data_IF_649905851474
#
_entry.id   IF_649905851474
#
_cell.length_a   1.000
_cell.length_b   1.000
_cell.length_c   1.000
_cell.angle_alpha   90.00
_cell.angle_beta   90.00
_cell.angle_gamma   90.00
#
_symmetry.space_group_name_H-M   'P 1'
#
loop_
_entity.id
_entity.type
_entity.pdbx_description
1 polymer ?
#
# COMPACT_ATOMS: atom_id res chain seq x y z
N UNK A 1 -20.55 3.55 21.20
CA UNK A 1 -19.83 1.89 21.38
C UNK A 1 -19.52 1.85 19.62
N UNK A 2 -18.38 2.10 19.08
CA UNK A 2 -18.54 1.86 17.49
C UNK A 2 -17.48 0.21 17.86
N UNK A 3 -18.11 -0.79 17.46
CA UNK A 3 -17.91 -2.08 17.90
C UNK A 3 -16.58 -2.27 16.95
N UNK A 4 -15.45 -2.78 17.12
CA UNK A 4 -14.06 -3.44 16.56
C UNK A 4 -14.95 -3.62 15.20
N UNK A 5 -15.66 -4.63 14.73
CA UNK A 5 -15.94 -4.75 13.31
C UNK A 5 -16.20 -3.63 12.46
N UNK A 6 -16.57 -2.30 12.93
CA UNK A 6 -16.20 -1.03 12.22
C UNK A 6 -15.33 -0.39 11.69
N UNK A 7 -14.15 -0.67 11.92
CA UNK A 7 -12.51 -0.29 11.65
C UNK A 7 -12.12 -1.48 11.11
N UNK A 8 -10.84 -0.67 10.46
CA UNK A 8 -9.43 -1.29 9.68
C UNK A 8 -8.76 -0.85 10.04
N UNK A 9 -7.71 -1.42 10.51
CA UNK A 9 -6.65 -1.35 10.25
C UNK A 9 -5.43 -1.19 9.07
N UNK A 10 -5.06 -0.31 8.84
CA UNK A 10 -4.41 0.20 7.96
C UNK A 10 -2.81 0.06 7.66
N UNK A 11 -2.08 -1.04 7.45
CA UNK A 11 -0.43 -1.02 7.86
C UNK A 11 0.70 -0.35 6.42
N UNK A 12 1.15 0.07 6.05
CA UNK A 12 1.86 0.31 4.97
C UNK A 12 3.72 0.91 5.55
N UNK A 13 4.62 0.69 5.01
CA UNK A 13 6.12 0.08 5.39
C UNK A 13 6.37 1.74 5.00
N UNK A 14 5.87 2.80 3.86
CA UNK A 14 5.96 4.14 3.58
C UNK A 14 4.49 5.00 4.71
N UNK A 15 5.09 6.15 4.83
CA UNK A 15 4.10 6.93 5.42
C UNK A 15 3.46 7.65 4.43
N UNK A 16 4.00 7.98 2.85
CA UNK A 16 3.53 8.05 1.85
C UNK A 16 2.37 7.35 1.05
N UNK A 17 2.62 6.24 1.44
CA UNK A 17 1.13 4.95 0.66
C UNK A 17 0.39 5.53 1.66
N UNK A 18 0.15 5.45 2.72
CA UNK A 18 -1.13 5.90 3.70
C UNK A 18 -1.55 7.23 3.55
N UNK A 19 -0.71 8.01 3.37
CA UNK A 19 -1.21 9.21 2.92
C UNK A 19 -2.03 9.63 1.49
N UNK A 20 -1.35 8.78 0.54
CA UNK A 20 -1.81 8.86 -0.90
C UNK A 20 -3.06 7.89 -0.67
N UNK A 21 -3.34 6.82 -0.36
CA UNK A 21 -4.08 6.20 -0.14
C UNK A 21 -5.44 6.46 1.14
N UNK A 22 -5.63 6.74 1.72
CA UNK A 22 -6.47 7.45 3.15
C UNK A 22 -5.91 8.43 3.65
N UNK A 23 -6.35 9.95 2.96
CA UNK A 23 -5.87 10.94 2.97
C UNK A 23 -6.63 11.88 4.45
N UNK A 24 -6.14 12.78 5.40
CA UNK A 24 -6.48 13.06 6.61
C UNK A 24 -6.85 11.91 7.63
N UNK A 25 -6.41 10.90 7.64
CA UNK A 25 -6.43 9.81 8.74
C UNK A 25 -4.90 10.01 9.43
N UNK A 26 -5.00 9.59 10.61
CA UNK A 26 -4.09 9.96 11.70
C UNK A 26 -3.33 8.91 11.44
N UNK A 27 -1.88 9.02 11.62
CA UNK A 27 -0.88 7.93 10.90
C UNK A 27 -0.19 7.89 12.52
N UNK A 28 -0.48 6.59 12.79
CA UNK A 28 0.93 6.17 13.68
C UNK A 28 2.31 5.27 13.52
N UNK A 29 3.73 5.77 13.97
CA UNK A 29 4.61 5.20 13.74
C UNK A 29 4.45 4.39 14.96
N UNK A 30 5.14 3.04 14.51
CA UNK A 30 6.02 2.08 15.07
C UNK A 30 6.78 1.35 15.12
N UNK A 31 8.28 1.29 15.72
CA UNK A 31 9.37 1.22 15.29
C UNK A 31 9.61 -0.76 15.39
N UNK A 32 8.91 -1.15 15.89
CA UNK A 32 8.55 -2.71 16.70
C UNK A 32 8.62 -3.69 15.89
N UNK A 33 7.36 -3.72 14.88
CA UNK A 33 7.03 -4.66 13.93
C UNK A 33 6.82 -4.39 12.39
N UNK A 34 6.28 -5.67 11.63
CA UNK A 34 7.11 -5.57 10.19
C UNK A 34 6.32 -3.95 9.60
N UNK A 35 5.62 -3.54 9.76
CA UNK A 35 5.39 -2.21 8.98
C UNK A 35 5.14 -1.40 9.78
N UNK A 36 6.19 -0.30 9.58
CA UNK A 36 6.64 1.04 10.23
C UNK A 36 5.42 1.97 10.32
N UNK A 37 4.32 2.39 9.65
CA UNK A 37 3.10 3.23 9.45
C UNK A 37 1.55 2.05 9.84
N UNK A 38 0.97 2.76 10.69
CA UNK A 38 -0.40 2.02 10.84
C UNK A 38 -1.44 3.48 10.82
N UNK A 39 -2.73 2.92 10.27
CA UNK A 39 -4.00 3.99 10.56
C UNK A 39 -5.12 3.30 10.82
N UNK A 40 -5.66 3.44 11.78
CA UNK A 40 -7.53 3.05 12.04
C UNK A 40 -8.17 3.74 10.73
N UNK A 41 -8.98 3.45 10.44
CA UNK A 41 -9.78 3.54 8.61
C UNK A 41 -11.30 2.95 9.12
N UNK A 42 -12.46 3.35 9.04
CA UNK A 42 -13.74 3.03 9.22
C UNK A 42 -13.48 2.02 7.74
N UNK A 43 -14.33 0.72 7.90
CA UNK A 43 -14.22 -0.34 6.75
C UNK A 43 -14.82 0.07 5.82
N UNK A 44 -16.15 0.79 5.78
CA UNK A 44 -16.90 1.52 4.30
C UNK A 44 -15.49 2.52 3.71
N UNK A 45 -15.13 3.20 4.23
CA UNK A 45 -14.33 4.23 3.64
C UNK A 45 -12.76 3.49 2.58
N UNK A 46 -12.62 2.24 3.89
CA UNK A 46 -11.44 1.23 3.13
C UNK A 46 -11.95 0.17 2.21
N UNK A 47 -12.96 -0.12 1.81
CA UNK A 47 -13.95 -0.57 0.74
C UNK A 47 -14.00 0.19 -0.11
N UNK A 48 -14.86 1.77 -0.59
CA UNK A 48 -15.13 2.20 -1.26
C UNK A 48 -13.50 2.89 -1.69
N UNK A 49 -13.05 3.29 -1.06
CA UNK A 49 -11.03 3.62 -1.46
C UNK A 49 -10.99 2.30 -2.68
N UNK A 50 -10.35 1.29 -2.19
CA UNK A 50 -10.17 0.17 -3.11
C UNK A 50 -10.96 -0.05 -3.87
N UNK A 51 -12.45 0.28 -3.86
CA UNK A 51 -12.91 0.09 -5.04
C UNK A 51 -12.89 1.28 -6.36
N UNK A 52 -12.45 2.28 -6.06
CA UNK A 52 -11.94 3.12 -6.97
C UNK A 52 -11.11 3.20 -7.47
N UNK A 53 -10.29 2.71 -6.57
CA UNK A 53 -8.57 2.56 -6.91
C UNK A 53 -8.93 1.28 -8.68
N UNK A 54 -9.17 0.53 -8.33
CA UNK A 54 -9.35 -0.85 -8.73
C UNK A 54 -10.06 -0.31 -10.15
N UNK A 55 -10.84 0.36 -10.15
CA UNK A 55 -11.36 1.41 -11.65
C UNK A 55 -11.04 2.05 -11.62
N UNK A 56 -9.86 2.94 -11.43
CA UNK A 56 -8.85 3.95 -12.01
C UNK A 56 -7.28 3.06 -12.30
N UNK A 57 -7.66 2.16 -12.11
CA UNK A 57 -6.10 1.64 -13.18
C UNK A 57 -6.26 1.11 -14.84
N UNK A 58 -5.26 2.44 -15.17
CA UNK A 58 -5.32 2.75 -16.23
C UNK A 58 -3.85 2.93 -16.93
N UNK A 59 -2.87 2.08 -16.26
CA UNK A 59 -1.39 1.73 -16.57
C UNK A 59 -1.91 0.05 -17.14
N UNK A 60 -1.08 0.09 -18.54
CA UNK A 60 -0.79 -1.56 -18.58
C UNK A 60 0.51 -2.29 -17.95
N UNK A 61 1.18 -1.30 -17.51
CA UNK A 61 2.53 -2.02 -16.59
C UNK A 61 2.71 -1.45 -15.39
N UNK A 62 2.75 -1.45 -14.49
CA UNK A 62 2.60 -1.12 -12.64
C UNK A 62 4.35 -0.31 -12.49
N UNK A 63 5.03 -1.47 -12.62
CA UNK A 63 6.24 -0.86 -12.38
C UNK A 63 6.76 0.40 -12.86
N UNK A 64 6.27 0.64 -14.27
CA UNK A 64 6.76 2.26 -15.11
C UNK A 64 6.09 3.26 -14.85
N UNK A 65 4.45 2.71 -14.04
CA UNK A 65 3.86 4.24 -13.56
C UNK A 65 4.30 4.39 -12.41
N UNK A 66 5.04 4.46 -11.80
CA UNK A 66 5.41 4.48 -10.37
C UNK A 66 6.46 5.85 -10.77
N UNK A 67 6.32 6.96 -10.27
CA UNK A 67 7.15 7.83 -10.38
C UNK A 67 8.05 8.44 -9.45
N UNK A 68 8.02 7.97 -8.22
CA UNK A 68 9.06 7.50 -6.95
C UNK A 68 10.11 6.90 -7.74
N UNK A 69 11.01 7.14 -7.63
CA UNK A 69 12.52 6.71 -8.17
C UNK A 69 12.97 5.65 -6.82
N UNK A 70 12.76 6.02 -5.87
CA UNK A 70 13.30 4.53 -4.83
C UNK A 70 12.14 3.28 -5.02
N UNK A 71 11.16 3.56 -4.94
CA UNK A 71 9.84 2.95 -4.93
C UNK A 71 10.06 1.92 -6.01
N UNK A 72 10.16 2.52 -7.24
CA UNK A 72 10.56 2.06 -8.70
C UNK A 72 11.66 1.39 -8.66
N UNK A 73 12.88 1.67 -8.36
CA UNK A 73 13.74 0.86 -7.75
C UNK A 73 13.66 -0.57 -6.84
N UNK A 74 12.90 -0.11 -5.91
CA UNK A 74 12.73 -1.59 -5.26
C UNK A 74 11.17 -2.32 -5.59
N UNK A 75 10.70 -2.03 -6.59
CA UNK A 75 9.90 -3.06 -7.42
C UNK A 75 10.83 -3.38 -8.59
N UNK A 76 11.62 -2.59 -9.17
CA UNK A 76 12.00 -3.64 -10.20
C UNK A 76 13.43 -4.51 -9.90
N UNK A 77 14.08 -4.36 -8.66
CA UNK A 77 14.55 -5.55 -7.67
C UNK A 77 13.47 -6.77 -7.24
N UNK A 78 12.38 -6.72 -7.24
CA UNK A 78 11.43 -7.51 -6.71
C UNK A 78 11.34 -7.97 -7.97
N UNK A 79 10.95 -7.30 -9.16
CA UNK A 79 10.95 -8.02 -10.47
C UNK A 79 11.79 -8.99 -10.94
N UNK A 80 13.29 -8.74 -10.62
CA UNK A 80 14.12 -9.37 -10.66
C UNK A 80 14.92 -10.43 -9.77
N UNK A 81 14.39 -10.83 -8.60
CA UNK A 81 14.14 -11.70 -7.86
C UNK A 81 12.89 -12.76 -8.47
N UNK A 82 12.04 -12.15 -8.84
CA UNK A 82 10.86 -13.66 -8.77
C UNK A 82 10.94 -13.66 -10.55
N UNK A 83 11.76 -12.90 -11.36
CA UNK A 83 11.93 -13.25 -12.71
C UNK A 83 13.40 -14.40 -13.07
N UNK A 84 14.27 -14.49 -12.04
CA UNK A 84 15.24 -15.35 -11.75
C UNK A 84 14.76 -16.70 -11.49
N UNK A 85 13.96 -16.49 -10.22
CA UNK A 85 13.11 -17.78 -9.97
C UNK A 85 12.37 -18.90 -11.25
N UNK A 86 11.51 -17.76 -11.96
CA UNK A 86 10.75 -18.47 -13.23
C UNK A 86 11.95 -18.95 -14.20
N UNK A 87 13.32 -18.50 -14.22
CA UNK A 87 14.37 -19.08 -14.61
C UNK A 87 15.16 -20.09 -14.39
N UNK A 88 14.48 -20.65 -13.37
CA UNK A 88 15.24 -22.18 -12.76
C UNK A 88 16.63 -21.62 -12.24
N UNK A 89 17.00 -20.54 -11.18
CA UNK A 89 17.85 -20.39 -10.66
C UNK A 89 17.74 -19.77 -9.33
#
# INVERSE_FOLDING_TARGET
MVSAAAQLLVCARRKSDIKQVFPGHPIKETRHTDYRYRTTVPRHVVADTIANRILAIDYDNFKNSVEDHDLHAAYARVWGIMYALQQGS
#
